data_IF_312082721129
#
_entry.id   IF_312082721129
#
_cell.length_a   1.000
_cell.length_b   1.000
_cell.length_c   1.000
_cell.angle_alpha   90.00
_cell.angle_beta   90.00
_cell.angle_gamma   90.00
#
_symmetry.space_group_name_H-M   'P 1'
#
loop_
_entity.id
_entity.type
_entity.pdbx_description
1 polymer ?
#
# COMPACT_ATOMS: atom_id res chain seq x y z
N UNK A 1 28.36 21.47 8.66
CA UNK A 1 27.78 20.25 9.91
C UNK A 1 28.09 19.39 8.96
N UNK A 2 28.38 18.41 9.49
CA UNK A 2 28.37 17.05 9.01
C UNK A 2 26.90 16.67 9.27
N UNK A 3 26.21 15.59 8.54
CA UNK A 3 24.88 15.38 8.12
C UNK A 3 24.99 14.15 9.50
N UNK A 4 24.17 14.23 9.79
CA UNK A 4 23.94 12.91 10.77
C UNK A 4 22.57 12.26 10.99
N UNK A 5 22.15 11.16 10.42
CA UNK A 5 20.97 10.43 10.80
C UNK A 5 20.71 9.16 11.73
N UNK A 6 19.58 9.44 12.57
CA UNK A 6 19.42 8.60 13.79
C UNK A 6 18.05 8.02 13.44
N UNK A 7 18.21 6.75 14.14
CA UNK A 7 16.72 6.26 13.90
C UNK A 7 15.73 6.97 15.13
N UNK A 8 14.69 7.69 14.80
CA UNK A 8 14.29 8.19 15.45
C UNK A 8 13.17 7.02 16.39
N UNK A 9 12.90 6.34 15.62
CA UNK A 9 11.62 5.22 15.88
C UNK A 9 12.00 4.05 14.99
N UNK A 10 11.27 2.94 15.87
CA UNK A 10 11.37 1.57 15.18
C UNK A 10 10.32 1.06 14.98
N UNK A 11 9.68 0.28 13.86
CA UNK A 11 8.29 0.12 14.07
C UNK A 11 8.35 -1.74 13.67
N UNK A 12 8.32 -2.22 14.59
CA UNK A 12 8.04 -3.53 14.05
C UNK A 12 7.30 -4.29 13.96
N UNK A 13 6.93 -5.52 12.72
CA UNK A 13 5.74 -6.45 12.64
C UNK A 13 6.48 -7.52 12.99
N UNK A 14 5.34 -8.85 13.33
CA UNK A 14 5.83 -9.89 14.45
C UNK A 14 6.87 -10.39 12.76
N UNK A 15 7.95 -10.56 13.12
CA UNK A 15 9.32 -11.19 11.86
C UNK A 15 8.22 -11.23 10.78
N UNK A 16 7.97 -10.62 10.38
CA UNK A 16 7.36 -10.83 8.63
C UNK A 16 7.97 -9.51 8.44
N UNK A 17 8.82 -10.08 7.05
CA UNK A 17 9.64 -9.42 6.10
C UNK A 17 9.14 -7.52 5.74
N UNK A 18 9.03 -6.85 5.28
CA UNK A 18 8.41 -5.73 5.36
C UNK A 18 9.10 -5.35 3.48
N UNK A 19 8.05 -5.60 2.65
CA UNK A 19 8.37 -5.16 0.97
C UNK A 19 7.73 -3.53 0.60
N UNK A 20 7.48 -3.07 1.53
CA UNK A 20 7.10 -1.69 0.95
C UNK A 20 6.50 -0.78 2.59
N UNK A 21 6.83 0.59 2.21
CA UNK A 21 6.36 1.60 3.34
C UNK A 21 5.66 2.88 1.97
N UNK A 22 4.87 3.34 3.05
CA UNK A 22 4.30 4.66 2.63
C UNK A 22 3.81 5.22 3.72
N UNK A 23 4.06 6.69 3.95
CA UNK A 23 3.19 7.88 4.78
C UNK A 23 2.09 8.73 4.63
N UNK A 24 1.39 8.65 5.42
CA UNK A 24 0.23 9.31 5.26
C UNK A 24 0.44 10.98 5.08
N UNK A 25 -0.22 11.91 4.65
CA UNK A 25 -0.32 13.23 4.21
C UNK A 25 -0.41 14.26 5.37
N UNK A 26 -1.45 13.72 6.51
CA UNK A 26 -1.66 14.18 6.96
C UNK A 26 -2.24 13.98 8.28
N UNK A 27 -2.12 12.63 8.55
CA UNK A 27 -2.33 11.65 9.89
C UNK A 27 -0.92 11.33 10.45
N UNK A 28 -0.27 10.78 11.33
CA UNK A 28 0.52 10.03 11.93
C UNK A 28 1.15 8.97 11.34
N UNK A 29 0.50 8.36 10.49
CA UNK A 29 0.37 6.49 9.85
C UNK A 29 1.70 6.77 9.12
N UNK A 30 1.76 5.35 9.08
CA UNK A 30 3.14 4.32 8.68
C UNK A 30 2.22 3.51 8.44
N UNK A 31 2.33 3.04 6.44
CA UNK A 31 1.76 2.05 6.15
C UNK A 31 3.14 1.28 5.71
N UNK A 32 2.73 -0.04 5.71
CA UNK A 32 3.58 -0.88 5.45
C UNK A 32 3.00 -2.54 4.94
N UNK A 33 3.44 -2.79 3.64
CA UNK A 33 2.84 -4.16 3.08
C UNK A 33 4.19 -4.90 3.64
N UNK A 34 3.35 -6.62 3.56
CA UNK A 34 4.02 -7.67 4.21
C UNK A 34 3.85 -8.51 3.04
N UNK A 35 5.23 -9.44 3.56
CA UNK A 35 5.71 -11.09 2.64
C UNK A 35 4.35 -11.78 2.99
N UNK A 36 4.04 -12.08 4.02
CA UNK A 36 2.54 -13.22 4.55
C UNK A 36 1.27 -12.57 4.34
N UNK A 37 1.48 -11.49 3.23
CA UNK A 37 -0.27 -11.14 2.70
C UNK A 37 -0.43 -10.04 3.45
N UNK A 38 -0.40 -9.71 4.69
CA UNK A 38 -0.98 -8.43 5.37
C UNK A 38 -0.67 -7.22 4.76
N UNK A 39 -1.40 -6.05 5.27
CA UNK A 39 -1.12 -4.42 5.35
C UNK A 39 -1.37 -4.44 6.71
N UNK A 40 -0.17 -3.19 7.26
CA UNK A 40 -0.25 -2.48 8.33
C UNK A 40 -0.57 -1.08 8.58
N UNK A 41 -1.24 -0.69 9.22
CA UNK A 41 -0.76 0.89 9.67
C UNK A 41 -0.24 0.96 10.84
N UNK A 42 0.82 1.42 11.16
CA UNK A 42 0.93 2.25 12.13
C UNK A 42 0.65 3.79 12.71
N UNK A 43 0.48 4.36 14.21
CA UNK A 43 0.72 5.27 14.33
C UNK A 43 2.19 5.57 15.09
N UNK A 44 2.86 6.42 14.32
CA UNK A 44 4.36 6.49 14.26
C UNK A 44 4.53 7.17 15.85
N UNK A 45 3.76 8.33 16.03
CA UNK A 45 4.01 8.78 17.27
C UNK A 45 3.85 8.20 18.25
N UNK A 46 2.77 7.09 18.48
CA UNK A 46 2.72 6.22 19.61
C UNK A 46 3.26 5.20 19.04
N UNK A 47 3.56 4.38 18.22
CA UNK A 47 4.25 3.15 17.96
C UNK A 47 3.73 2.39 17.87
N UNK A 48 1.67 2.56 17.74
CA UNK A 48 0.48 1.37 18.02
C UNK A 48 0.12 0.91 16.72
N UNK A 49 -0.22 0.00 16.29
CA UNK A 49 -1.25 -0.70 14.78
C UNK A 49 -2.63 0.26 15.10
N UNK A 50 -2.94 1.01 14.17
CA UNK A 50 -3.71 1.53 13.90
C UNK A 50 -4.95 0.27 13.43
N UNK A 51 -4.86 -0.08 12.12
CA UNK A 51 -5.35 -0.97 11.54
C UNK A 51 -3.90 -1.90 10.65
N UNK A 52 -4.83 -2.65 10.76
CA UNK A 52 -4.57 -4.14 10.07
C UNK A 52 -5.14 -5.32 8.95
N UNK A 53 -5.22 -5.22 7.84
CA UNK A 53 -5.83 -6.15 6.78
C UNK A 53 -4.82 -7.65 6.13
N UNK A 54 -5.87 -8.28 6.17
CA UNK A 54 -5.40 -9.73 5.83
C UNK A 54 -5.80 -9.69 4.49
N UNK A 55 -4.93 -9.31 3.31
CA UNK A 55 -5.53 -8.87 2.06
C UNK A 55 -4.98 -10.36 1.58
N UNK A 56 -4.27 -11.43 1.36
CA UNK A 56 -3.90 -12.61 0.68
C UNK A 56 -3.28 -12.99 1.60
N UNK A 57 -2.98 -14.68 0.81
CA UNK A 57 -2.38 -15.37 1.51
C UNK A 57 -0.94 -15.19 0.90
N UNK A 58 -0.72 -14.68 -0.45
CA UNK A 58 0.87 -14.66 -1.34
C UNK A 58 1.26 -12.90 -0.60
N UNK A 59 2.79 -12.76 -1.06
CA UNK A 59 3.25 -11.40 -0.49
C UNK A 59 2.36 -10.14 -1.46
N UNK A 60 2.04 -9.01 -0.47
CA UNK A 60 2.05 -7.96 -0.63
C UNK A 60 3.27 -7.32 -1.05
N UNK A 61 3.51 -6.74 -1.97
CA UNK A 61 4.82 -6.52 -2.67
C UNK A 61 4.53 -4.90 -2.28
N UNK A 62 3.48 -4.06 -2.63
CA UNK A 62 3.43 -2.65 -2.37
C UNK A 62 1.68 -2.30 -2.52
N UNK A 63 2.13 -1.32 -1.39
CA UNK A 63 0.90 -0.19 -1.13
C UNK A 63 0.92 1.12 -0.34
N UNK A 64 -0.04 1.59 -1.16
CA UNK A 64 0.05 3.31 -1.22
C UNK A 64 -1.39 4.10 -0.11
N UNK A 65 -1.30 5.02 0.46
CA UNK A 65 -2.67 5.62 0.68
C UNK A 65 -3.16 6.55 -0.62
N UNK A 66 -4.81 6.27 -0.42
CA UNK A 66 -5.14 7.31 -1.55
C UNK A 66 -5.99 7.97 -0.46
N UNK A 67 -5.37 9.15 0.59
CA UNK A 67 -6.19 9.86 1.41
C UNK A 67 -7.37 10.98 1.06
N UNK A 68 -7.43 11.59 -0.10
CA UNK A 68 -8.46 11.99 -0.39
C UNK A 68 -9.64 10.96 -0.77
N UNK A 69 -9.22 9.71 -0.67
CA UNK A 69 -10.77 8.36 -0.60
C UNK A 69 -10.92 8.31 0.42
N UNK A 70 -9.82 8.20 1.59
CA UNK A 70 -9.61 7.48 2.51
C UNK A 70 -9.38 5.77 2.25
N UNK A 71 -8.83 5.50 1.06
CA UNK A 71 -8.32 4.12 0.75
C UNK A 71 -7.01 3.92 1.16
N UNK A 72 -6.73 2.54 1.53
CA UNK A 72 -5.43 1.82 1.35
C UNK A 72 -5.16 0.67 -0.02
N UNK A 73 -4.62 1.15 -1.43
CA UNK A 73 -4.04 0.41 -2.58
C UNK A 73 -2.88 -0.27 -2.20
N UNK A 74 -3.40 -1.69 -2.50
CA UNK A 74 -2.16 -2.62 -2.45
C UNK A 74 -2.26 -3.82 -3.47
N UNK A 75 -1.22 -4.31 -3.74
CA UNK A 75 -0.64 -5.15 -5.34
C UNK A 75 -0.24 -6.77 -4.28
N UNK A 76 -0.73 -7.58 -4.48
CA UNK A 76 -0.01 -8.47 -4.10
C UNK A 76 0.42 -9.38 -5.23
N UNK A 77 1.07 -11.38 -5.20
CA UNK A 77 2.01 -11.71 -5.82
C UNK A 77 0.67 -12.71 -6.58
N UNK A 78 -0.63 -12.49 -6.23
CA UNK A 78 -1.69 -12.83 -6.94
C UNK A 78 -1.97 -12.31 -8.48
N UNK A 79 -1.35 -11.15 -8.94
CA UNK A 79 -1.35 -10.29 -9.63
C UNK A 79 -2.50 -9.54 -9.78
N UNK A 80 -3.03 -9.30 -8.36
CA UNK A 80 -4.22 -8.48 -8.31
C UNK A 80 -4.39 -7.74 -7.27
N UNK A 81 -4.47 -6.04 -7.64
CA UNK A 81 -4.83 -4.54 -7.23
C UNK A 81 -6.45 -5.04 -6.37
N UNK A 82 -6.14 -4.28 -4.54
CA UNK A 82 -7.24 -4.46 -4.26
C UNK A 82 -7.20 -3.02 -3.43
N UNK A 83 -8.41 -2.67 -2.87
CA UNK A 83 -8.53 -1.49 -2.69
C UNK A 83 -9.46 -1.27 -1.72
N UNK A 84 -8.89 -0.82 -0.24
CA UNK A 84 -9.73 -0.50 0.96
C UNK A 84 -10.42 0.57 1.43
N UNK A 85 -11.21 0.79 2.31
CA UNK A 85 -11.71 1.86 2.61
C UNK A 85 -10.83 1.44 4.16
N UNK A 86 -9.66 2.87 4.90
CA UNK A 86 -9.57 2.43 6.00
C UNK A 86 -10.06 2.90 7.69
N UNK A 87 -11.15 3.92 7.25
CA UNK A 87 -12.39 3.55 7.99
C UNK A 87 -13.18 2.57 8.54
N UNK A 88 -14.05 2.16 7.30
CA UNK A 88 -15.04 1.46 7.23
C UNK A 88 -14.45 -0.39 7.16
N UNK A 89 -13.56 -0.65 6.65
CA UNK A 89 -12.22 -2.11 6.86
C UNK A 89 -13.17 -2.23 5.52
N UNK A 90 -13.91 -1.85 4.47
CA UNK A 90 -14.54 -2.81 3.59
C UNK A 90 -13.69 -2.52 2.42
N UNK A 91 -13.48 -4.03 1.64
CA UNK A 91 -13.04 -3.63 -0.09
C UNK A 91 -13.76 -3.08 -0.77
N UNK A 92 -13.28 -1.79 -1.69
CA UNK A 92 -14.07 -0.83 -2.24
C UNK A 92 -13.81 -1.69 -3.59
N UNK A 93 -13.00 -2.33 -3.80
CA UNK A 93 -12.79 -2.86 -5.36
C UNK A 93 -11.11 -3.81 -5.22
N UNK A 94 -11.30 -4.65 -6.19
CA UNK A 94 -10.57 -6.08 -6.72
C UNK A 94 -10.95 -6.27 -7.99
N UNK A 95 -9.46 -6.34 -8.69
CA UNK A 95 -8.51 -6.52 -9.63
C UNK A 95 -7.86 -6.96 -10.09
N UNK A 96 -8.02 -8.24 -11.35
CA UNK A 96 -6.47 -8.65 -11.85
C UNK A 96 -6.09 -7.74 -12.97
N UNK A 97 -4.89 -6.61 -12.40
CA UNK A 97 -4.17 -5.80 -12.83
C UNK A 97 -3.32 -5.82 -13.95
N UNK A 98 -2.45 -7.61 -13.61
CA UNK A 98 -1.39 -7.94 -14.24
C UNK A 98 -1.11 -9.20 -14.45
N UNK A 99 -0.36 -10.11 -15.61
CA UNK A 99 -0.45 -11.61 -15.57
C UNK A 99 1.08 -12.20 -15.10
N UNK A 100 1.66 -11.12 -14.06
CA UNK A 100 2.95 -11.56 -13.70
C UNK A 100 3.05 -10.40 -12.39
N UNK A 101 3.61 -10.62 -11.64
CA UNK A 101 3.71 -9.98 -10.23
C UNK A 101 4.10 -8.36 -10.48
N UNK A 102 3.50 -7.83 -9.83
CA UNK A 102 3.01 -6.11 -9.85
C UNK A 102 4.20 -5.72 -8.63
N UNK A 103 5.05 -5.12 -8.65
CA UNK A 103 6.59 -4.63 -7.86
C UNK A 103 6.01 -3.17 -7.90
N UNK A 104 5.46 -2.15 -8.20
CA UNK A 104 5.33 -0.84 -7.92
C UNK A 104 4.25 -0.59 -7.79
N UNK A 105 3.26 0.43 -7.40
CA UNK A 105 2.33 1.01 -7.71
C UNK A 105 2.48 2.79 -7.28
N UNK A 106 1.82 4.05 -7.69
CA UNK A 106 2.03 4.70 -7.51
C UNK A 106 0.41 5.91 -8.09
N UNK A 107 0.34 6.28 -6.86
CA UNK A 107 -0.79 7.04 -6.95
C UNK A 107 -1.00 8.99 -7.24
N UNK A 108 -1.28 9.43 -8.51
CA UNK A 108 -1.42 10.68 -9.03
C UNK A 108 -1.69 11.63 -8.24
N UNK A 109 -1.25 12.92 -7.99
CA UNK A 109 -1.34 13.21 -6.98
C UNK A 109 -2.46 14.36 -6.85
N UNK A 110 -3.47 14.90 -7.94
CA UNK A 110 -4.40 15.25 -8.36
C UNK A 110 -5.49 14.70 -9.05
N UNK A 111 -5.06 13.62 -9.73
CA UNK A 111 -5.84 12.99 -11.00
C UNK A 111 -6.27 11.97 -10.14
N UNK A 112 -7.43 11.09 -10.43
CA UNK A 112 -7.74 10.12 -10.10
C UNK A 112 -7.16 8.67 -10.90
N UNK A 113 -5.92 8.58 -10.94
CA UNK A 113 -5.26 7.71 -11.35
C UNK A 113 -4.01 7.05 -10.89
N UNK A 114 -3.95 6.03 -10.96
CA UNK A 114 -3.42 4.53 -10.36
C UNK A 114 -1.72 4.19 -11.73
N UNK A 115 -1.00 4.31 -11.26
CA UNK A 115 0.24 3.57 -12.29
C UNK A 115 0.72 2.32 -11.80
N UNK A 116 0.65 1.57 -12.41
CA UNK A 116 1.29 -0.03 -11.54
C UNK A 116 2.58 -0.52 -12.71
N UNK A 117 3.42 -1.14 -12.35
CA UNK A 117 4.09 -2.16 -12.88
C UNK A 117 4.51 -3.29 -12.37
N UNK A 118 5.34 -3.90 -13.61
CA UNK A 118 4.52 -5.74 -13.60
C UNK A 118 6.16 -6.16 -14.00
N UNK A 119 6.08 -7.12 -13.48
CA UNK A 119 7.54 -8.45 -14.58
C UNK A 119 6.66 -8.47 -15.77
N UNK A 120 5.47 -8.35 -16.13
CA UNK A 120 5.15 -8.57 -17.39
C UNK A 120 5.63 -8.04 -18.49
N UNK A 121 6.26 -6.84 -17.97
CA UNK A 121 6.79 -5.75 -19.16
C UNK A 121 6.03 -5.06 -19.23
N UNK A 122 4.53 -4.19 -18.53
CA UNK A 122 4.06 -3.33 -18.79
C UNK A 122 4.04 -2.81 -17.79
N UNK A 123 3.50 -1.71 -18.12
CA UNK A 123 3.24 -0.10 -17.15
C UNK A 123 1.95 -0.09 -17.19
N UNK A 124 0.64 0.31 -16.53
CA UNK A 124 -0.39 0.21 -16.43
C UNK A 124 -1.21 1.65 -15.54
N UNK A 125 -2.00 2.43 -16.65
CA UNK A 125 -2.42 3.58 -16.08
C UNK A 125 -4.25 3.16 -15.61
N UNK A 126 -4.46 3.31 -14.57
CA UNK A 126 -5.84 3.21 -14.08
C UNK A 126 -6.60 4.14 -13.85
N UNK A 127 -8.15 4.46 -14.09
CA UNK A 127 -8.77 5.66 -13.69
C UNK A 127 -10.00 5.06 -12.65
N UNK A 128 -10.13 5.61 -11.81
CA UNK A 128 -11.18 4.57 -10.43
C UNK A 128 -12.25 5.57 -10.72
N UNK A 129 -12.31 7.01 -11.64
CA UNK A 129 -13.26 7.74 -11.32
C UNK A 129 -14.08 6.62 -12.81
N UNK A 130 -13.63 5.86 -13.36
CA UNK A 130 -14.03 5.03 -14.75
C UNK A 130 -13.82 3.31 -14.33
N UNK A 131 -14.42 2.48 -13.19
CA UNK A 131 -14.10 1.88 -12.02
C UNK A 131 -12.66 1.21 -12.61
N UNK A 132 -11.68 1.79 -12.41
CA UNK A 132 -10.21 1.42 -12.98
C UNK A 132 -10.20 0.83 -13.97
N UNK A 133 -10.58 1.28 -15.38
CA UNK A 133 -9.93 0.89 -16.54
C UNK A 133 -8.58 1.55 -16.94
#
# INVERSE_FOLDING_TARGET
MPLRLDIKKKLSASSERVKSVDIHPSEPWALAALYNGNVMIWDYETGSVVKSFELSELPVRCAKFIARKQWVLAASDDMRMRIYDYNTMEKVHDFEAHSDYIRSVEVHPSLPYILSSSDDMTIKLWDWDRGFE
#
